data_IF_102080896143
#
_entry.id   IF_102080896143
#
_cell.length_a   1.000
_cell.length_b   1.000
_cell.length_c   1.000
_cell.angle_alpha   90.00
_cell.angle_beta   90.00
_cell.angle_gamma   90.00
#
_symmetry.space_group_name_H-M   'P 1'
#
loop_
_entity.id
_entity.type
_entity.pdbx_description
1 polymer ?
#
# COMPACT_ATOMS: atom_id res chain seq x y z
N UNK A 1 -2.65 -2.48 -23.45
CA UNK A 1 -1.71 -1.89 -22.53
C UNK A 1 -1.81 -1.96 -21.00
N UNK A 2 -0.93 -2.28 -20.40
CA UNK A 2 -0.96 -3.23 -18.77
C UNK A 2 -1.26 -1.89 -18.00
N UNK A 3 -2.44 -1.59 -17.11
CA UNK A 3 -2.05 -0.37 -16.18
C UNK A 3 -2.00 -1.31 -15.27
N UNK A 4 -1.20 -0.82 -13.85
CA UNK A 4 -0.36 -1.53 -12.62
C UNK A 4 -0.85 -0.14 -11.56
N UNK A 5 -1.66 -1.11 -9.98
CA UNK A 5 -1.71 0.10 -9.34
C UNK A 5 -0.35 -0.53 -8.34
N UNK A 6 0.69 0.82 -8.31
CA UNK A 6 1.71 0.17 -7.36
C UNK A 6 1.39 0.95 -5.76
N UNK A 7 0.27 1.79 -5.36
CA UNK A 7 -0.28 2.72 -4.26
C UNK A 7 0.66 1.83 -2.78
N UNK A 8 0.80 0.79 -2.77
CA UNK A 8 1.13 -0.13 -1.72
C UNK A 8 2.33 -0.59 -1.80
N UNK A 9 3.07 -0.98 -2.96
CA UNK A 9 4.26 -1.30 -2.89
C UNK A 9 5.40 -0.18 -3.13
N UNK A 10 4.98 1.43 -3.52
CA UNK A 10 5.45 2.14 -4.07
C UNK A 10 6.92 1.86 -4.82
N UNK A 11 7.43 2.83 -5.67
CA UNK A 11 8.57 2.66 -5.96
C UNK A 11 10.12 1.97 -5.55
N UNK A 12 9.73 2.43 -4.30
CA UNK A 12 10.80 2.17 -2.98
C UNK A 12 10.69 0.27 -2.73
N UNK A 13 9.71 -0.21 -3.12
CA UNK A 13 9.73 -1.73 -3.14
C UNK A 13 9.36 -2.37 -4.29
N UNK A 14 8.52 -1.95 -5.21
CA UNK A 14 8.40 -2.57 -6.71
C UNK A 14 8.50 -1.10 -8.01
N UNK A 15 9.31 -1.52 -8.54
CA UNK A 15 9.13 -1.20 -10.10
C UNK A 15 8.55 -1.74 -11.30
N UNK A 16 6.67 -1.46 -11.33
CA UNK A 16 6.52 -2.20 -12.28
C UNK A 16 6.81 -2.17 -14.30
N UNK A 17 7.29 -1.08 -14.12
CA UNK A 17 7.81 -0.47 -15.77
C UNK A 17 8.88 -1.70 -15.85
N UNK A 18 9.95 -1.53 -14.85
CA UNK A 18 10.88 -3.06 -15.47
C UNK A 18 10.01 -4.25 -15.13
N UNK A 19 9.32 -4.20 -14.63
CA UNK A 19 8.33 -6.00 -14.84
C UNK A 19 7.38 -5.72 -16.70
N UNK A 20 7.53 -5.06 -17.41
CA UNK A 20 6.36 -4.85 -18.24
C UNK A 20 4.98 -3.87 -17.96
N UNK A 21 4.81 -3.48 -17.23
CA UNK A 21 3.94 -2.59 -17.14
C UNK A 21 3.80 -1.00 -18.24
N UNK A 22 2.92 -0.94 -18.74
CA UNK A 22 2.94 0.76 -19.41
C UNK A 22 2.56 1.53 -19.06
N UNK A 23 1.50 1.50 -17.67
CA UNK A 23 1.24 2.87 -17.35
C UNK A 23 1.28 2.31 -15.69
N UNK A 24 1.86 3.14 -14.69
CA UNK A 24 1.79 2.60 -13.63
C UNK A 24 0.72 4.08 -12.98
N UNK A 25 0.54 3.66 -11.39
CA UNK A 25 -0.52 4.24 -11.24
C UNK A 25 -0.03 4.68 -9.32
N UNK A 26 0.37 5.66 -8.33
CA UNK A 26 0.54 5.90 -7.24
C UNK A 26 -1.01 6.94 -6.58
N UNK A 27 -0.97 6.08 -5.49
CA UNK A 27 -1.42 7.34 -4.43
C UNK A 27 -0.33 8.18 -4.15
N UNK A 28 -0.50 9.28 -4.16
CA UNK A 28 0.28 10.36 -3.34
C UNK A 28 -0.47 10.85 -1.86
N UNK A 29 -1.42 10.03 -1.65
CA UNK A 29 -2.43 10.16 -0.32
C UNK A 29 -1.69 9.24 0.54
N UNK A 30 -1.33 8.28 0.38
CA UNK A 30 -0.94 7.00 1.06
C UNK A 30 0.58 6.82 1.19
N UNK A 31 1.10 5.88 1.00
CA UNK A 31 2.85 5.96 1.58
C UNK A 31 3.93 6.90 0.95
N UNK A 32 3.30 7.31 -0.22
CA UNK A 32 4.26 8.54 -0.87
C UNK A 32 4.24 9.71 -0.04
N UNK A 33 3.36 10.47 0.85
CA UNK A 33 2.95 11.35 1.57
C UNK A 33 3.58 10.67 3.17
N UNK A 34 3.01 9.72 3.71
CA UNK A 34 3.13 8.93 4.65
C UNK A 34 3.18 9.48 5.99
N UNK A 35 2.28 10.73 6.03
CA UNK A 35 1.25 11.46 7.04
C UNK A 35 0.03 11.87 7.21
N UNK A 36 -0.27 11.27 5.95
CA UNK A 36 -2.14 11.45 6.19
C UNK A 36 -2.47 13.33 5.78
N UNK A 37 -1.06 14.25 4.88
CA UNK A 37 -1.67 15.33 4.94
C UNK A 37 -2.41 16.06 3.69
N UNK A 38 -1.98 15.27 2.72
CA UNK A 38 -2.48 15.22 1.32
C UNK A 38 -3.30 14.19 0.40
N UNK A 39 -3.96 15.03 -0.45
CA UNK A 39 -4.59 13.78 -1.18
C UNK A 39 -3.81 14.28 -2.77
N UNK A 40 -3.18 13.13 -3.34
CA UNK A 40 -2.73 13.17 -4.50
C UNK A 40 -2.37 12.16 -5.29
N UNK A 41 -2.37 12.13 -6.50
CA UNK A 41 -1.89 11.03 -7.26
C UNK A 41 -0.99 11.11 -8.26
N UNK A 42 -0.12 10.43 -8.49
CA UNK A 42 0.89 9.99 -10.08
C UNK A 42 0.49 9.10 -11.16
N UNK A 43 0.36 9.35 -12.42
CA UNK A 43 0.32 8.20 -13.51
C UNK A 43 1.75 8.25 -14.10
N UNK A 44 3.11 7.32 -13.90
CA UNK A 44 3.98 7.33 -14.95
C UNK A 44 3.56 6.28 -16.42
N UNK A 45 4.04 6.94 -17.33
CA UNK A 45 4.08 6.12 -18.27
C UNK A 45 5.08 6.71 -19.75
N UNK A 46 5.27 6.23 -20.39
CA UNK A 46 5.90 6.74 -21.39
C UNK A 46 5.86 8.02 -22.03
N UNK A 47 6.78 9.06 -22.21
CA UNK A 47 6.52 10.55 -22.49
C UNK A 47 5.81 10.84 -23.44
N UNK A 48 5.62 10.49 -24.67
CA UNK A 48 4.41 10.00 -25.76
C UNK A 48 3.11 9.91 -25.50
N UNK A 49 3.36 9.09 -24.58
CA UNK A 49 1.81 8.67 -23.63
C UNK A 49 1.28 9.87 -22.91
N UNK A 50 2.04 10.25 -21.59
CA UNK A 50 1.76 11.02 -21.33
C UNK A 50 1.36 12.45 -21.69
N UNK A 51 2.12 13.09 -22.65
CA UNK A 51 2.34 14.30 -23.49
C UNK A 51 1.14 14.34 -24.03
N UNK A 52 0.86 13.00 -25.28
CA UNK A 52 -0.10 13.00 -26.06
C UNK A 52 -1.86 12.54 -25.28
N UNK A 53 -1.60 11.88 -24.42
CA UNK A 53 -2.88 11.74 -23.72
C UNK A 53 -3.11 11.67 -22.50
N UNK A 54 -2.53 11.57 -21.37
CA UNK A 54 -2.84 12.51 -19.82
C UNK A 54 -2.60 13.76 -19.97
N UNK A 55 -1.91 14.76 -20.76
CA UNK A 55 -1.45 16.30 -20.42
C UNK A 55 -3.01 16.84 -20.76
N UNK A 56 -3.64 16.53 -22.01
CA UNK A 56 -4.49 17.15 -22.61
C UNK A 56 -6.55 17.07 -21.80
N UNK A 57 -5.93 15.58 -21.37
CA UNK A 57 -7.09 15.14 -20.17
C UNK A 57 -7.10 15.72 -18.82
N UNK A 58 -5.72 16.20 -18.38
CA UNK A 58 -5.86 16.58 -17.28
C UNK A 58 -5.89 18.65 -16.81
N UNK A 59 -5.38 19.01 -18.21
CA UNK A 59 -5.76 20.17 -18.39
C UNK A 59 -7.17 20.66 -18.98
N UNK A 60 -7.68 20.18 -19.52
CA UNK A 60 -9.07 19.98 -19.71
C UNK A 60 -10.42 19.57 -18.56
N UNK A 61 -9.74 19.01 -17.61
CA UNK A 61 -10.49 18.80 -16.44
C UNK A 61 -10.66 19.18 -15.34
N UNK A 62 -9.40 19.83 -15.12
CA UNK A 62 -8.89 20.43 -14.44
C UNK A 62 -8.07 19.88 -12.86
N UNK A 63 -7.71 18.89 -13.37
CA UNK A 63 -7.06 18.09 -12.45
C UNK A 63 -5.50 17.79 -12.48
N UNK A 64 -5.52 19.23 -11.34
CA UNK A 64 -4.10 19.60 -11.22
C UNK A 64 -3.77 19.58 -10.27
N UNK A 65 -2.42 18.97 -9.50
CA UNK A 65 -2.38 19.18 -8.11
C UNK A 65 -1.10 20.38 -7.78
N UNK A 66 -2.18 21.47 -6.17
CA UNK A 66 -1.32 22.38 -6.32
C UNK A 66 0.08 22.38 -6.24
N UNK A 67 0.71 23.18 -6.29
CA UNK A 67 2.55 23.68 -5.94
C UNK A 67 2.50 23.20 -4.36
N UNK A 68 1.74 23.66 -3.60
CA UNK A 68 1.67 23.57 -2.36
C UNK A 68 1.49 21.82 -1.59
N UNK A 69 0.87 21.35 -2.39
CA UNK A 69 0.41 19.51 -2.41
C UNK A 69 1.33 18.97 -3.15
N UNK A 70 1.60 19.32 -3.86
CA UNK A 70 3.42 18.62 -4.60
C UNK A 70 4.16 18.66 -3.48
N UNK A 71 4.59 19.82 -3.54
CA UNK A 71 6.17 20.05 -2.27
C UNK A 71 5.62 19.19 -1.07
N UNK A 72 4.60 19.06 -0.33
CA UNK A 72 4.26 17.95 0.40
C UNK A 72 4.27 16.53 0.22
N UNK A 73 4.24 15.91 -1.01
CA UNK A 73 4.10 14.80 -1.51
C UNK A 73 5.94 14.62 -1.52
N UNK A 74 6.53 15.59 -1.85
CA UNK A 74 8.02 15.62 -2.09
C UNK A 74 8.50 15.54 -0.84
N UNK A 75 8.53 16.16 0.22
CA UNK A 75 8.83 16.07 1.68
C UNK A 75 8.49 14.94 1.57
N UNK A 76 7.38 13.95 1.38
CA UNK A 76 7.43 12.69 2.02
C UNK A 76 8.29 11.71 1.13
N UNK A 77 8.90 11.85 0.25
CA UNK A 77 9.25 10.83 -0.59
C UNK A 77 10.67 11.09 -0.26
N UNK A 78 11.57 12.32 0.63
CA UNK A 78 12.42 12.16 0.98
C UNK A 78 13.22 10.98 2.33
N UNK A 79 11.64 10.44 2.83
CA UNK A 79 11.81 9.35 3.90
C UNK A 79 11.27 8.58 3.39
N UNK A 80 10.69 8.17 2.05
CA UNK A 80 9.72 6.75 2.19
C UNK A 80 10.79 5.38 1.86
N UNK A 81 12.18 5.16 1.05
CA UNK A 81 12.62 4.27 1.73
C UNK A 81 12.88 3.65 2.71
N UNK A 82 13.47 4.76 3.89
CA UNK A 82 13.59 4.18 5.39
C UNK A 82 12.26 3.87 5.54
N UNK A 83 11.10 4.68 5.65
CA UNK A 83 9.71 4.19 6.05
C UNK A 83 9.08 2.88 5.62
N UNK A 84 9.06 2.75 4.45
CA UNK A 84 8.97 1.52 4.17
C UNK A 84 9.64 0.42 3.97
N UNK A 85 10.63 0.13 4.56
CA UNK A 85 11.97 -1.00 5.18
C UNK A 85 11.57 -0.76 6.68
N UNK A 86 11.60 0.09 7.21
CA UNK A 86 10.86 -0.40 8.14
C UNK A 86 9.57 -0.58 8.65
N UNK A 87 8.59 0.00 7.77
CA UNK A 87 7.12 -0.71 7.92
C UNK A 87 6.95 -2.28 7.40
N UNK A 88 7.85 -2.47 6.69
CA UNK A 88 7.78 -3.60 6.31
C UNK A 88 8.18 -4.89 6.97
N UNK A 89 9.41 -4.62 7.87
CA UNK A 89 9.88 -5.52 8.94
C UNK A 89 8.93 -5.84 9.89
N UNK A 90 8.71 -4.30 10.45
CA UNK A 90 6.87 -4.69 11.68
C UNK A 90 5.98 -5.35 11.11
N UNK A 91 5.71 -5.34 9.98
CA UNK A 91 4.37 -6.10 9.26
C UNK A 91 4.63 -7.32 9.27
N UNK A 92 6.49 -8.00 9.01
CA UNK A 92 6.33 -9.12 8.73
C UNK A 92 6.53 -10.06 10.29
N UNK A 93 7.08 -8.97 11.09
CA UNK A 93 7.14 -9.16 12.35
C UNK A 93 5.62 -9.58 13.29
N UNK A 94 4.70 -8.91 12.88
CA UNK A 94 3.60 -9.02 13.35
C UNK A 94 2.36 -9.81 12.90
N UNK A 95 2.57 -9.99 10.85
CA UNK A 95 2.22 -11.29 10.75
C UNK A 95 2.61 -12.74 11.09
N UNK A 96 4.18 -13.25 11.34
CA UNK A 96 4.80 -14.22 11.94
C UNK A 96 4.21 -14.18 13.32
N UNK A 97 3.76 -13.38 13.93
CA UNK A 97 3.19 -13.63 15.43
C UNK A 97 1.46 -14.12 15.20
N UNK A 98 0.77 -13.20 13.98
CA UNK A 98 -0.51 -13.73 13.83
C UNK A 98 -1.04 -14.96 13.54
N UNK A 99 -0.19 -15.13 12.58
CA UNK A 99 -0.24 -16.56 12.16
C UNK A 99 -0.11 -18.24 13.31
N UNK A 100 0.31 -17.37 14.83
CA UNK A 100 0.24 -18.66 15.66
C UNK A 100 -0.76 -17.94 16.70
N UNK A 101 -1.02 -17.02 16.58
CA UNK A 101 -2.23 -16.68 17.57
C UNK A 101 -2.97 -17.93 17.34
N UNK A 102 -3.89 -18.06 18.57
CA UNK A 102 -4.91 -19.27 18.20
C UNK A 102 -6.58 -18.35 18.01
N UNK A 103 -6.28 -17.84 18.41
CA UNK A 103 -7.85 -16.90 17.75
C UNK A 103 -7.97 -16.68 16.17
N UNK A 104 -6.71 -16.69 15.43
CA UNK A 104 -6.63 -16.53 13.85
C UNK A 104 -6.69 -17.60 13.09
N UNK A 105 -7.24 -17.53 12.07
CA UNK A 105 -7.51 -18.92 11.29
C UNK A 105 -6.91 -19.20 9.65
N UNK A 106 -6.14 -17.24 9.45
CA UNK A 106 -5.35 -17.15 8.35
C UNK A 106 -5.07 -15.70 8.23
N UNK A 107 -3.47 -15.72 7.66
CA UNK A 107 -3.09 -14.39 7.63
C UNK A 107 -2.98 -14.25 5.86
N UNK A 108 -3.25 -13.11 5.47
CA UNK A 108 -2.72 -12.69 4.11
C UNK A 108 -1.52 -11.90 4.45
N UNK A 109 -0.70 -11.74 4.16
CA UNK A 109 0.77 -11.05 4.07
C UNK A 109 1.94 -12.08 2.74
N UNK A 110 1.82 -11.11 1.73
CA UNK A 110 2.80 -11.40 1.10
C UNK A 110 4.39 -11.97 1.40
N UNK A 111 4.67 -11.30 2.61
CA UNK A 111 6.09 -11.44 3.41
C UNK A 111 6.25 -13.11 4.11
N UNK A 112 5.04 -13.84 4.20
CA UNK A 112 5.19 -15.03 4.66
C UNK A 112 5.17 -16.10 3.64
N UNK A 113 6.16 -17.22 3.89
CA UNK A 113 6.61 -18.58 3.26
C UNK A 113 5.22 -19.33 3.11
N UNK A 114 4.39 -19.28 3.94
CA UNK A 114 2.50 -19.69 3.26
C UNK A 114 1.95 -19.02 2.72
N UNK A 115 2.39 -17.91 2.22
CA UNK A 115 1.48 -17.17 1.00
C UNK A 115 1.79 -17.59 -0.03
N UNK A 116 0.45 -17.72 -1.25
CA UNK A 116 0.88 -18.62 -2.28
C UNK A 116 1.35 -18.09 -3.08
N UNK A 117 1.89 -16.74 -2.95
CA UNK A 117 2.46 -15.90 -4.01
C UNK A 117 3.80 -15.36 -3.74
N UNK A 118 4.22 -15.91 -2.33
CA UNK A 118 5.39 -15.51 -1.65
C UNK A 118 7.06 -15.67 -2.71
N UNK A 119 7.22 -16.52 -3.46
CA UNK A 119 8.27 -16.39 -4.20
C UNK A 119 8.14 -15.49 -5.10
N UNK A 120 7.42 -14.99 -5.86
CA UNK A 120 6.94 -14.03 -6.52
C UNK A 120 6.98 -12.70 -5.85
N UNK A 121 6.52 -12.79 -5.04
CA UNK A 121 6.38 -11.12 -4.24
C UNK A 121 7.86 -10.78 -3.65
N UNK A 122 8.58 -11.85 -3.53
CA UNK A 122 10.45 -11.84 -2.68
C UNK A 122 10.89 -10.93 -4.03
N UNK A 123 10.59 -11.94 -5.11
CA UNK A 123 11.20 -11.36 -6.34
C UNK A 123 11.01 -10.10 -7.26
N UNK A 124 9.61 -9.89 -6.82
CA UNK A 124 9.02 -8.58 -7.67
C UNK A 124 9.02 -7.20 -6.42
N UNK A 125 9.32 -7.57 -4.95
CA UNK A 125 9.56 -6.29 -4.09
C UNK A 125 10.29 -6.28 -3.11
N UNK A 126 11.81 -6.42 -3.76
CA UNK A 126 12.95 -6.34 -3.38
C UNK A 126 13.36 -7.13 -2.07
N UNK A 127 12.39 -8.41 -2.16
CA UNK A 127 12.66 -9.17 -1.28
C UNK A 127 12.07 -9.04 0.26
N UNK A 128 10.84 -8.26 0.37
CA UNK A 128 10.45 -8.06 1.59
C UNK A 128 8.80 -8.28 0.94
N UNK A 129 7.73 -8.24 2.05
CA UNK A 129 7.07 -8.04 1.07
C UNK A 129 5.66 -7.15 1.33
N UNK A 130 6.37 -5.72 1.94
CA UNK A 130 5.09 -4.68 1.83
C UNK A 130 4.88 -4.56 3.53
N UNK A 131 4.40 -3.32 3.82
CA UNK A 131 3.55 -3.64 4.91
C UNK A 131 2.12 -2.93 5.05
N UNK A 132 1.56 -3.84 4.18
CA UNK A 132 -0.46 -4.17 4.31
C UNK A 132 -0.30 -5.38 4.75
N UNK A 133 -1.05 -5.84 5.73
CA UNK A 133 -1.75 -7.28 5.61
C UNK A 133 -2.97 -7.31 6.48
N UNK A 134 -3.68 -8.25 5.95
CA UNK A 134 -4.65 -8.78 6.41
C UNK A 134 -5.25 -10.24 6.69
N UNK A 135 -5.88 -10.46 8.27
CA UNK A 135 -6.13 -11.58 8.95
C UNK A 135 -7.92 -12.03 9.00
N UNK A 136 -8.10 -13.40 8.89
CA UNK A 136 -9.21 -13.78 9.50
C UNK A 136 -9.05 -14.08 10.86
N UNK A 137 -10.52 -13.84 11.66
CA UNK A 137 -10.57 -13.97 12.86
C UNK A 137 -10.90 -15.86 12.82
N UNK A 138 -11.25 -16.77 14.07
CA UNK A 138 -11.26 -17.84 14.31
C UNK A 138 -12.90 -17.84 14.55
N UNK A 139 -14.18 -18.16 13.67
CA UNK A 139 -14.96 -17.98 13.96
C UNK A 139 -15.99 -19.80 13.31
N UNK A 140 -17.31 -20.07 14.50
CA UNK A 140 -18.33 -20.83 13.53
C UNK A 140 -18.95 -20.16 12.42
N UNK A 141 -18.97 -18.95 12.50
CA UNK A 141 -20.14 -18.63 11.30
C UNK A 141 -19.61 -17.27 10.82
N UNK A 142 -20.40 -16.73 9.55
CA UNK A 142 -20.11 -15.79 9.14
C UNK A 142 -20.50 -14.47 10.11
N UNK A 143 -21.42 -14.66 10.89
CA UNK A 143 -22.18 -13.23 11.78
C UNK A 143 -20.74 -13.69 12.85
N UNK A 144 -20.62 -14.40 13.54
CA UNK A 144 -19.63 -14.51 14.79
C UNK A 144 -18.44 -13.63 14.30
N UNK A 145 -18.03 -14.18 12.86
CA UNK A 145 -17.04 -14.10 12.52
C UNK A 145 -16.82 -12.32 12.32
N UNK A 146 -17.53 -11.90 12.11
CA UNK A 146 -18.11 -10.27 11.79
C UNK A 146 -17.75 -9.78 13.02
N UNK A 147 -18.93 -10.24 14.06
CA UNK A 147 -18.80 -10.07 15.46
C UNK A 147 -17.37 -10.03 16.51
N UNK A 148 -16.64 -11.02 15.61
CA UNK A 148 -15.38 -11.13 16.34
C UNK A 148 -14.18 -9.90 15.99
N UNK A 149 -14.14 -9.80 14.37
CA UNK A 149 -13.70 -8.54 13.64
C UNK A 149 -14.10 -7.23 14.44
N UNK A 150 -15.30 -7.04 14.68
CA UNK A 150 -15.52 -5.62 15.07
C UNK A 150 -14.84 -5.92 16.64
N UNK A 151 -15.18 -6.51 17.00
CA UNK A 151 -14.49 -7.09 18.37
C UNK A 151 -12.86 -6.31 18.64
N UNK A 152 -11.85 -7.06 18.02
CA UNK A 152 -11.05 -6.66 17.69
C UNK A 152 -10.81 -5.00 17.21
N UNK A 153 -11.54 -4.24 16.39
CA UNK A 153 -11.14 -3.57 15.98
C UNK A 153 -11.49 -2.43 17.06
N UNK A 154 -12.96 -2.58 17.83
CA UNK A 154 -13.08 -1.63 18.94
C UNK A 154 -12.17 -1.59 20.04
N UNK A 155 -11.76 -2.97 20.30
CA UNK A 155 -10.65 -3.21 21.21
C UNK A 155 -8.87 -2.52 20.66
N UNK A 156 -8.89 -1.94 19.73
CA UNK A 156 -7.43 -1.35 19.85
C UNK A 156 -7.27 -0.09 20.67
N UNK A 157 -6.36 0.01 21.17
CA UNK A 157 -5.78 0.79 21.71
C UNK A 157 -4.55 2.19 21.49
N UNK A 158 -3.97 1.31 20.39
CA UNK A 158 -2.48 1.75 19.70
C UNK A 158 -3.02 2.03 18.42
N UNK A 159 -3.57 1.49 17.57
CA UNK A 159 -3.76 1.26 15.98
C UNK A 159 -5.12 2.10 15.90
N UNK A 160 -5.52 3.14 15.13
CA UNK A 160 -6.72 3.58 14.80
C UNK A 160 -7.33 3.20 13.49
N UNK A 161 -8.47 3.16 13.76
CA UNK A 161 -9.51 2.74 12.90
C UNK A 161 -9.82 4.15 11.86
N UNK A 162 -9.37 4.09 10.65
CA UNK A 162 -9.76 4.83 9.36
C UNK A 162 -9.56 4.51 8.48
N UNK A 163 -10.68 4.79 7.41
CA UNK A 163 -10.57 5.12 5.95
C UNK A 163 -9.22 4.93 5.25
N UNK A 164 -7.87 5.61 5.18
CA UNK A 164 -7.06 5.84 5.48
C UNK A 164 -5.56 4.69 5.81
N UNK A 165 -4.80 4.39 5.14
CA UNK A 165 -3.43 3.53 5.65
C UNK A 165 -2.14 4.50 4.77
N UNK A 166 -1.11 4.20 5.52
CA UNK A 166 0.16 4.54 4.83
C UNK A 166 0.42 5.44 5.55
N UNK A 167 0.15 6.24 6.31
CA UNK A 167 0.83 7.56 7.24
C UNK A 167 1.39 6.67 8.39
N UNK A 168 1.82 7.18 9.87
CA UNK A 168 2.85 7.26 10.82
C UNK A 168 1.77 7.61 12.35
N UNK A 169 0.58 7.71 11.70
CA UNK A 169 -0.66 8.42 12.83
C UNK A 169 -1.48 7.10 13.40
#
# INVERSE_FOLDING_TARGET
LRCVDNCFATPALQRPVTLGADIVMHSGTKFLDGQGRVMAGALCAPEAMVRDKFLPVQKNAGMVLSPFNAWVVLKGLETLNIRLKAQSAAALDIARWLEQHPAVSRVFYPGLPSHPQYALAMRQMSGVGGAVLSFDVKAADAAQARARAFHVLDSLQVLSLCTNLGDTK
#
